data_IF_325869431530
#
_entry.id   IF_325869431530
#
_cell.length_a   1.000
_cell.length_b   1.000
_cell.length_c   1.000
_cell.angle_alpha   90.00
_cell.angle_beta   90.00
_cell.angle_gamma   90.00
#
_symmetry.space_group_name_H-M   'P 1'
#
loop_
_entity.id
_entity.type
_entity.pdbx_description
1 polymer ?
#
# COMPACT_ATOMS: atom_id res chain seq x y z
N UNK A 1 -14.16 10.69 7.05
CA UNK A 1 -13.58 11.21 5.52
C UNK A 1 -14.66 12.29 4.79
N UNK A 2 -15.03 13.67 4.59
CA UNK A 2 -15.56 14.34 3.88
C UNK A 2 -15.41 14.33 2.45
N UNK A 3 -13.88 13.94 1.75
CA UNK A 3 -13.77 14.17 0.53
C UNK A 3 -14.87 13.16 -0.48
N UNK A 4 -14.83 11.54 0.20
CA UNK A 4 -15.08 10.42 -0.19
C UNK A 4 -16.42 10.37 -0.33
N UNK A 5 -17.24 11.24 0.68
CA UNK A 5 -18.74 11.45 0.97
C UNK A 5 -19.48 12.20 -0.31
N UNK A 6 -18.66 13.29 -0.74
CA UNK A 6 -18.60 14.63 -1.59
C UNK A 6 -18.71 13.98 -2.76
N UNK A 7 -17.80 12.99 -3.48
CA UNK A 7 -17.09 12.29 -4.64
C UNK A 7 -18.63 11.15 -4.73
N UNK A 8 -18.83 10.58 -3.63
CA UNK A 8 -19.80 9.42 -3.84
C UNK A 8 -21.04 10.07 -4.09
N UNK A 9 -21.61 11.12 -3.41
CA UNK A 9 -22.63 11.99 -4.12
C UNK A 9 -22.75 12.09 -5.44
N UNK A 10 -21.65 13.47 -5.72
CA UNK A 10 -21.27 13.58 -6.68
C UNK A 10 -21.55 11.81 -8.03
N UNK A 11 -20.74 10.88 -7.81
CA UNK A 11 -21.13 10.45 -8.89
C UNK A 11 -21.98 9.15 -8.83
N UNK A 12 -23.14 9.44 -7.49
CA UNK A 12 -23.67 8.00 -7.20
C UNK A 12 -22.61 6.34 -7.12
N UNK A 13 -21.42 6.72 -6.93
CA UNK A 13 -20.82 5.29 -7.11
C UNK A 13 -19.88 5.63 -5.34
N UNK A 14 -19.71 4.65 -5.27
CA UNK A 14 -19.02 4.53 -3.55
C UNK A 14 -17.21 4.55 -4.52
N UNK A 15 -16.29 5.11 -3.64
CA UNK A 15 -15.30 5.79 -3.85
C UNK A 15 -14.32 3.98 -3.74
N UNK A 16 -13.37 4.33 -4.45
CA UNK A 16 -12.21 3.48 -4.02
C UNK A 16 -10.91 4.05 -3.89
N UNK A 17 -10.16 4.04 -2.64
CA UNK A 17 -8.92 4.68 -2.07
C UNK A 17 -7.93 4.04 -2.55
N UNK A 18 -6.88 4.50 -3.16
CA UNK A 18 -5.59 3.89 -3.36
C UNK A 18 -4.58 5.16 -2.89
N UNK A 19 -3.96 4.56 -1.66
CA UNK A 19 -2.43 4.97 -0.66
C UNK A 19 -1.46 4.05 -1.26
N UNK A 20 -0.33 4.77 -1.88
CA UNK A 20 0.90 4.29 -2.14
C UNK A 20 1.59 4.84 -1.78
N UNK A 21 2.79 3.93 -0.93
CA UNK A 21 3.91 4.76 0.01
C UNK A 21 3.66 5.16 1.65
N UNK A 22 2.36 4.45 2.29
CA UNK A 22 2.26 5.01 3.42
C UNK A 22 3.00 5.20 4.48
N UNK A 23 4.03 4.53 4.31
CA UNK A 23 5.19 4.74 4.93
C UNK A 23 6.24 5.60 4.82
N UNK A 24 6.68 6.20 3.86
CA UNK A 24 7.30 7.13 3.82
C UNK A 24 7.03 8.73 4.50
N UNK A 25 5.63 8.86 5.00
CA UNK A 25 5.52 10.13 5.60
C UNK A 25 6.69 9.48 7.04
N UNK A 26 5.88 8.47 7.55
CA UNK A 26 5.93 8.11 8.88
C UNK A 26 7.69 8.04 9.10
N UNK A 27 8.82 7.75 8.21
CA UNK A 27 9.92 7.46 7.93
C UNK A 27 10.49 8.84 8.42
N UNK A 28 10.09 9.94 7.59
CA UNK A 28 10.57 10.89 7.30
C UNK A 28 10.17 11.49 9.06
N UNK A 29 9.28 11.40 9.38
CA UNK A 29 8.79 11.94 10.31
C UNK A 29 10.10 11.26 11.85
N UNK A 30 10.02 9.97 11.58
CA UNK A 30 11.10 9.74 12.48
C UNK A 30 12.60 10.04 12.01
N UNK A 31 12.84 10.37 10.78
CA UNK A 31 14.49 11.12 11.20
C UNK A 31 14.20 12.83 11.48
N UNK A 32 13.22 13.31 11.77
CA UNK A 32 12.65 14.72 11.81
C UNK A 32 12.27 14.88 13.13
N UNK A 33 11.94 13.79 14.02
CA UNK A 33 11.64 14.05 15.75
C UNK A 33 10.24 14.02 15.81
N UNK A 34 9.60 14.18 14.67
CA UNK A 34 7.73 14.21 15.04
C UNK A 34 7.16 12.81 14.84
N UNK A 35 7.80 11.40 15.09
CA UNK A 35 7.37 10.53 14.77
C UNK A 35 5.93 10.13 15.24
N UNK A 36 5.77 10.70 16.46
CA UNK A 36 4.79 10.04 17.41
C UNK A 36 3.24 11.14 17.03
N UNK A 37 3.70 12.06 16.54
CA UNK A 37 2.37 12.95 15.79
C UNK A 37 1.96 12.70 14.76
N UNK A 38 3.40 11.95 13.69
CA UNK A 38 2.63 11.33 12.33
C UNK A 38 2.28 10.35 12.82
N UNK A 39 2.49 9.32 13.54
CA UNK A 39 1.73 7.64 13.72
C UNK A 39 0.04 8.56 14.35
N UNK A 40 -0.08 9.29 15.24
CA UNK A 40 -1.26 9.96 15.84
C UNK A 40 -2.27 10.25 14.23
N UNK A 41 -1.85 10.76 13.35
CA UNK A 41 -2.24 11.16 12.11
C UNK A 41 -2.67 9.90 11.19
N UNK A 42 -1.80 9.07 10.95
CA UNK A 42 -1.77 8.08 10.07
C UNK A 42 -3.07 6.74 11.09
N UNK A 43 -3.01 6.85 12.16
CA UNK A 43 -4.08 6.37 13.16
C UNK A 43 -5.68 6.88 13.03
N UNK A 44 -5.41 8.41 12.75
CA UNK A 44 -6.57 9.00 12.37
C UNK A 44 -7.04 8.20 10.92
N UNK A 45 -5.91 8.71 9.93
CA UNK A 45 -6.31 8.29 8.92
C UNK A 45 -7.13 6.73 8.96
N UNK A 46 -6.38 5.82 9.49
CA UNK A 46 -7.32 4.30 9.22
C UNK A 46 -8.14 4.16 10.13
N UNK A 47 -8.37 4.88 10.87
CA UNK A 47 -10.25 4.94 11.86
C UNK A 47 -10.83 5.53 11.16
N UNK A 48 -10.75 7.15 10.26
CA UNK A 48 -11.65 7.04 9.38
C UNK A 48 -12.16 6.27 8.03
N UNK A 49 -11.02 5.57 7.88
CA UNK A 49 -11.20 4.24 6.41
C UNK A 49 -12.39 3.48 7.02
N UNK A 50 -11.98 2.70 8.51
CA UNK A 50 -12.84 1.66 8.31
C UNK A 50 -14.60 2.44 8.66
N UNK A 51 -14.78 3.26 8.92
CA UNK A 51 -16.50 3.38 9.31
C UNK A 51 -16.89 4.39 8.35
N UNK A 52 -16.46 4.45 7.03
CA UNK A 52 -16.68 5.60 5.84
C UNK A 52 -17.38 4.53 4.70
N UNK A 53 -18.54 4.72 5.22
CA UNK A 53 -19.93 4.38 3.89
C UNK A 53 -19.56 4.49 2.98
N UNK A 54 -19.07 5.53 2.41
CA UNK A 54 -18.80 6.23 1.36
C UNK A 54 -17.24 5.40 -0.06
N UNK A 55 -16.98 4.48 0.85
CA UNK A 55 -15.65 4.05 0.70
C UNK A 55 -16.46 2.66 -0.12
N UNK A 56 -15.63 1.77 -1.06
CA UNK A 56 -15.66 -0.18 -1.21
C UNK A 56 -14.83 -0.48 -0.66
N UNK A 57 -13.79 -0.03 -1.13
CA UNK A 57 -12.15 -0.48 -0.44
C UNK A 57 -11.22 0.55 -0.46
N UNK A 58 -9.72 0.25 0.04
CA UNK A 58 -9.00 0.50 -0.34
C UNK A 58 -7.95 -0.61 -0.35
N UNK A 59 -6.65 0.42 -1.00
CA UNK A 59 -5.39 -0.59 -1.13
C UNK A 59 -4.37 0.44 -0.97
N UNK A 60 -3.98 -0.19 0.27
CA UNK A 60 -2.89 0.23 0.93
C UNK A 60 -1.41 -0.69 0.49
N UNK A 61 -0.48 0.58 -0.17
CA UNK A 61 0.80 -0.19 -0.20
C UNK A 61 2.22 0.32 0.79
N UNK A 62 3.02 -0.12 0.85
CA UNK A 62 4.17 0.30 1.62
C UNK A 62 5.52 -0.46 1.69
N UNK A 63 6.84 -0.01 1.75
CA UNK A 63 7.84 -0.98 1.94
C UNK A 63 8.06 -1.66 3.20
N UNK A 64 7.75 -1.07 4.07
CA UNK A 64 8.21 -1.22 5.64
C UNK A 64 7.15 -1.60 6.31
N UNK A 65 7.32 -2.46 6.93
CA UNK A 65 6.09 -3.35 7.90
C UNK A 65 6.33 -2.21 9.60
N UNK A 66 6.59 -1.13 9.03
CA UNK A 66 6.57 0.03 10.11
C UNK A 66 5.05 -0.04 11.03
N UNK A 67 5.20 -0.35 12.01
CA UNK A 67 3.96 -0.17 13.02
C UNK A 67 2.67 -1.29 12.59
N UNK A 68 2.79 -2.15 11.92
CA UNK A 68 1.51 -3.06 11.96
C UNK A 68 0.75 -2.98 13.08
N UNK A 69 1.90 -3.32 13.93
CA UNK A 69 0.83 -2.91 15.36
C UNK A 69 0.29 -1.72 15.98
N UNK A 70 1.14 -0.59 15.84
CA UNK A 70 0.26 0.81 15.90
C UNK A 70 -0.78 1.41 15.38
N UNK A 71 -0.26 1.48 13.77
CA UNK A 71 -0.97 2.16 13.03
C UNK A 71 -2.70 1.66 12.89
N UNK A 72 -2.34 -0.41 12.42
CA UNK A 72 -3.84 -0.97 12.68
C UNK A 72 -4.10 -1.80 13.78
N UNK A 73 -3.51 -1.17 14.93
CA UNK A 73 -4.25 -1.50 16.35
C UNK A 73 -5.72 -1.64 16.31
N UNK A 74 -6.97 -2.41 16.53
CA UNK A 74 -8.13 -2.71 16.43
C UNK A 74 -8.83 -2.26 15.08
N UNK A 75 -8.23 -2.59 14.37
CA UNK A 75 -8.85 -2.26 12.82
C UNK A 75 -8.93 -3.86 12.13
N UNK A 76 -9.81 -5.16 12.39
CA UNK A 76 -9.80 -5.79 12.21
C UNK A 76 -10.48 -6.59 10.85
N UNK A 77 -10.18 -5.42 9.56
CA UNK A 77 -10.66 -5.06 8.66
C UNK A 77 -9.84 -5.25 7.44
N UNK A 78 -7.85 -5.40 7.58
CA UNK A 78 -7.35 -5.21 6.98
C UNK A 78 -6.86 -6.63 6.73
N UNK A 79 -6.94 -7.04 5.37
CA UNK A 79 -6.13 -8.60 4.91
C UNK A 79 -4.80 -7.81 4.01
N UNK A 80 -3.44 -8.53 4.54
CA UNK A 80 -2.33 -7.86 4.67
C UNK A 80 -1.69 -9.10 4.27
N UNK A 81 -0.90 -8.60 2.84
CA UNK A 81 -0.22 -9.55 2.17
C UNK A 81 0.94 -9.04 1.77
N UNK A 82 2.28 -9.98 1.83
CA UNK A 82 3.85 -9.71 1.67
C UNK A 82 4.58 -9.87 0.60
N UNK A 83 5.49 -9.71 -0.31
CA UNK A 83 6.07 -10.42 -1.35
C UNK A 83 6.21 -12.07 -0.89
N UNK A 84 6.28 -12.53 0.09
CA UNK A 84 5.99 -13.67 0.51
C UNK A 84 5.05 -14.50 0.62
N UNK A 85 4.00 -14.04 0.63
CA UNK A 85 2.52 -14.48 0.49
C UNK A 85 2.32 -14.68 -1.25
N UNK A 86 1.45 -16.20 -1.34
CA UNK A 86 1.55 -16.94 -2.40
C UNK A 86 0.33 -16.15 -3.49
N UNK A 87 -0.84 -15.80 -2.56
CA UNK A 87 -1.36 -15.29 -3.41
C UNK A 87 -1.61 -13.95 -4.51
N UNK A 88 -0.42 -13.02 -4.43
CA UNK A 88 0.13 -11.82 -5.01
C UNK A 88 1.40 -11.87 -4.97
N UNK A 89 2.43 -12.85 -4.86
CA UNK A 89 3.71 -12.72 -5.17
C UNK A 89 4.33 -12.15 -6.65
N UNK A 90 3.36 -13.13 -7.41
CA UNK A 90 3.64 -12.53 -8.64
C UNK A 90 3.41 -11.31 -9.21
N UNK A 91 2.73 -10.63 -8.70
CA UNK A 91 2.67 -8.90 -9.47
C UNK A 91 3.24 -8.19 -8.72
N UNK A 92 4.42 -8.52 -7.93
CA UNK A 92 5.71 -7.37 -7.29
C UNK A 92 6.93 -7.88 -8.14
N UNK A 93 7.24 -6.94 -8.97
CA UNK A 93 8.49 -7.25 -9.87
C UNK A 93 8.12 -7.98 -10.82
N UNK A 94 9.24 -8.95 -11.46
CA UNK A 94 9.41 -9.37 -12.46
C UNK A 94 9.01 -11.28 -12.38
N UNK A 95 8.47 -12.15 -13.02
CA UNK A 95 8.70 -13.56 -13.04
C UNK A 95 10.02 -13.51 -13.89
N UNK A 96 9.95 -14.64 -13.61
CA UNK A 96 11.33 -15.91 -14.36
C UNK A 96 11.36 -15.45 -15.69
N UNK A 97 9.52 -16.08 -16.44
CA UNK A 97 9.59 -15.87 -17.52
C UNK A 97 9.61 -14.29 -18.52
N UNK A 98 9.42 -13.37 -17.47
CA UNK A 98 9.48 -11.63 -17.89
C UNK A 98 10.89 -11.41 -17.88
N UNK A 99 11.69 -11.98 -16.94
CA UNK A 99 13.00 -11.53 -17.02
C UNK A 99 13.68 -11.92 -18.31
N UNK A 100 13.66 -13.23 -18.41
CA UNK A 100 13.99 -14.16 -19.93
C UNK A 100 14.11 -13.36 -20.91
N UNK A 101 12.53 -13.59 -20.86
CA UNK A 101 12.00 -12.03 -22.06
C UNK A 101 12.78 -11.30 -22.82
N UNK A 102 12.89 -9.69 -21.10
CA UNK A 102 13.47 -8.79 -21.32
C UNK A 102 15.45 -8.92 -21.96
N UNK A 103 15.70 -10.09 -21.16
CA UNK A 103 17.33 -11.03 -21.47
C UNK A 103 17.21 -10.93 -23.11
N UNK A 104 16.53 -11.65 -23.33
CA UNK A 104 16.59 -12.02 -24.88
C UNK A 104 16.25 -10.63 -25.71
N UNK A 105 15.31 -9.76 -25.44
CA UNK A 105 15.01 -8.99 -26.46
C UNK A 105 16.04 -7.82 -26.18
N UNK A 106 16.80 -8.08 -25.23
CA UNK A 106 17.97 -7.14 -25.55
C UNK A 106 18.87 -7.71 -25.70
N UNK A 107 19.34 -9.01 -26.60
CA UNK A 107 20.31 -9.33 -26.86
C UNK A 107 21.78 -10.10 -25.62
N UNK A 108 20.81 -10.11 -24.22
CA UNK A 108 22.22 -10.47 -23.47
C UNK A 108 21.83 -11.78 -22.74
N UNK A 109 20.72 -12.82 -23.55
CA UNK A 109 20.60 -14.26 -22.71
C UNK A 109 22.15 -14.90 -22.23
N UNK A 110 22.96 -14.78 -23.01
CA UNK A 110 24.19 -15.91 -22.76
C UNK A 110 25.14 -14.96 -21.65
N UNK A 111 24.65 -14.11 -20.73
CA UNK A 111 25.73 -13.42 -20.27
C UNK A 111 24.12 -13.95 -18.15
N UNK A 112 23.11 -13.90 -18.87
CA UNK A 112 22.57 -13.82 -17.72
C UNK A 112 23.37 -15.39 -16.23
N UNK A 113 23.53 -16.53 -17.03
CA UNK A 113 24.14 -17.45 -16.11
C UNK A 113 25.52 -17.17 -15.57
N UNK A 114 26.10 -16.29 -15.74
CA UNK A 114 27.84 -15.95 -14.98
C UNK A 114 27.46 -15.01 -14.34
#
# INVERSE_FOLDING_TARGET
MLLTRLMCQQYGKPVILLIDEYDVPVAKANSNGYYEEMLDVMKGLMQALKDNQALCFAVITGCLKIAKESIFTGTNNFISDTLTDSILNEYFGFVQSEVDQILKDADVLDKAES
#
